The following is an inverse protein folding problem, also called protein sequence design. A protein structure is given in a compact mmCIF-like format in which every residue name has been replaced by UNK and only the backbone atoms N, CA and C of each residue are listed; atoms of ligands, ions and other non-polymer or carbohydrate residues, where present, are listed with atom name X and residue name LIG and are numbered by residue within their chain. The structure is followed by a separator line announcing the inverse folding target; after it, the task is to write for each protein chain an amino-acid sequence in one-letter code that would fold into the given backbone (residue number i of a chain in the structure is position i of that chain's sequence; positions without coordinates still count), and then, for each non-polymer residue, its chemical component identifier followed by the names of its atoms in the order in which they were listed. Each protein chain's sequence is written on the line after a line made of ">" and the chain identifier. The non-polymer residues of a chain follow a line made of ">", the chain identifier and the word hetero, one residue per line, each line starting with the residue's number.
data_IF_313912422855
#
_entry.id   IF_313912422855
#
_cell.length_a   1.000
_cell.length_b   1.000
_cell.length_c   1.000
_cell.angle_alpha   90.00
_cell.angle_beta   90.00
_cell.angle_gamma   90.00
#
_symmetry.space_group_name_H-M   'P 1'
#
loop_
_entity.id
_entity.type
_entity.pdbx_description
1 polymer ?
#
# COMPACT_ATOMS: atom_id res chain seq x y z
N UNK A 1 34.59 0.68 21.45
CA UNK A 1 33.67 -1.04 21.85
C UNK A 1 32.99 -1.51 20.60
N UNK A 2 32.99 -2.61 20.13
CA UNK A 2 32.45 -3.08 19.08
C UNK A 2 31.34 -3.82 19.12
N UNK A 3 30.06 -2.86 18.37
CA UNK A 3 28.93 -3.30 18.27
C UNK A 3 28.57 -4.56 17.85
N UNK A 4 28.22 -5.49 19.02
CA UNK A 4 27.73 -7.20 18.58
C UNK A 4 26.28 -6.86 17.72
N UNK A 5 26.11 -7.96 17.10
CA UNK A 5 24.97 -8.59 16.32
C UNK A 5 23.60 -8.58 17.07
N UNK A 6 23.86 -8.51 18.43
CA UNK A 6 22.67 -9.10 19.54
C UNK A 6 22.64 -7.27 19.61
N UNK A 7 22.92 -5.94 19.29
CA UNK A 7 22.99 -4.48 19.43
C UNK A 7 21.88 -4.51 18.17
N UNK A 8 21.98 -5.11 17.11
CA UNK A 8 20.81 -4.93 15.88
C UNK A 8 19.82 -5.79 15.75
N UNK A 9 19.17 -6.36 17.15
CA UNK A 9 17.68 -7.00 17.06
C UNK A 9 16.69 -5.78 16.75
N UNK A 10 16.05 -6.37 15.73
CA UNK A 10 14.58 -5.38 14.74
C UNK A 10 13.99 -4.11 15.42
N UNK A 11 14.18 -4.94 17.11
CA UNK A 11 13.07 -3.68 18.11
C UNK A 11 14.00 -2.86 19.13
N UNK A 12 15.62 -2.82 18.69
CA UNK A 12 16.08 -2.05 20.11
C UNK A 12 15.59 -0.33 19.48
N UNK A 13 16.35 0.42 20.25
CA UNK A 13 16.56 2.04 20.16
C UNK A 13 17.64 1.85 18.89
N UNK A 14 18.57 1.60 19.34
CA UNK A 14 19.43 1.83 18.01
C UNK A 14 19.36 1.31 16.24
N UNK A 15 18.62 0.32 16.94
CA UNK A 15 17.93 -0.55 15.48
C UNK A 15 17.01 0.94 14.61
N UNK A 16 16.30 1.88 15.34
CA UNK A 16 15.67 2.72 15.13
C UNK A 16 16.29 4.11 15.00
N UNK A 17 17.65 4.27 15.60
CA UNK A 17 18.15 5.90 15.52
C UNK A 17 19.31 5.35 14.34
N UNK A 18 19.39 4.11 13.79
CA UNK A 18 20.18 3.91 12.71
C UNK A 18 19.62 3.59 11.25
N UNK A 19 18.08 3.48 11.29
CA UNK A 19 17.12 3.60 10.38
C UNK A 19 17.18 4.95 9.39
N UNK A 20 18.07 5.65 9.11
CA UNK A 20 18.10 6.46 8.62
C UNK A 20 17.75 6.34 6.85
N UNK A 21 17.14 7.74 6.35
CA UNK A 21 16.60 7.60 4.49
C UNK A 21 16.85 9.36 4.75
N UNK A 22 16.88 9.24 3.14
CA UNK A 22 16.97 10.83 2.32
C UNK A 22 15.54 11.59 2.71
N UNK A 23 15.66 12.36 3.22
CA UNK A 23 14.24 13.18 2.84
C UNK A 23 13.63 13.21 1.65
N UNK A 24 14.38 13.64 0.26
CA UNK A 24 14.07 13.61 -0.93
C UNK A 24 13.78 12.37 -1.33
N UNK A 25 13.74 11.34 -0.34
CA UNK A 25 13.04 9.90 -1.21
C UNK A 25 11.38 10.49 -1.15
N UNK A 26 10.70 11.41 -0.24
CA UNK A 26 9.54 12.08 -0.33
C UNK A 26 9.01 12.54 -1.60
N UNK A 27 9.84 12.64 -2.69
CA UNK A 27 9.27 14.08 -3.73
C UNK A 27 8.46 13.00 -4.39
N UNK A 28 7.81 11.90 -4.55
CA UNK A 28 6.55 11.58 -5.05
C UNK A 28 5.83 11.74 -4.81
N UNK A 29 5.60 11.93 -3.05
CA UNK A 29 4.42 12.33 -2.44
C UNK A 29 4.22 13.44 -2.74
N UNK A 30 5.33 15.00 -2.72
CA UNK A 30 4.96 16.15 -2.95
C UNK A 30 4.36 16.13 -4.40
N UNK A 31 5.03 15.50 -5.03
CA UNK A 31 4.79 15.91 -6.61
C UNK A 31 2.96 15.46 -7.13
N UNK A 32 2.67 14.25 -6.08
CA UNK A 32 1.26 13.73 -6.47
C UNK A 32 0.47 15.05 -5.41
N UNK A 33 0.83 15.36 -3.99
CA UNK A 33 -0.08 16.86 -3.53
C UNK A 33 -0.09 17.61 -4.22
N UNK A 34 0.83 18.43 -4.83
CA UNK A 34 1.34 19.38 -5.44
C UNK A 34 0.12 19.57 -7.07
N UNK A 35 -0.02 18.14 -7.57
CA UNK A 35 -0.89 18.14 -8.71
C UNK A 35 -2.24 18.36 -8.67
N UNK A 36 -2.59 17.58 -7.32
CA UNK A 36 -3.52 18.09 -6.77
C UNK A 36 -4.41 19.20 -5.47
N UNK A 37 -2.88 19.91 -5.26
CA UNK A 37 -3.36 21.45 -5.16
C UNK A 37 -3.78 20.96 -3.33
N UNK A 38 -3.00 20.47 -3.12
CA UNK A 38 -2.81 20.69 -1.44
C UNK A 38 -2.14 21.39 -0.99
N UNK A 39 -2.22 21.84 0.33
CA UNK A 39 -1.51 22.72 0.59
C UNK A 39 -0.30 21.64 1.97
N UNK A 40 0.65 21.20 0.97
CA UNK A 40 2.41 20.28 1.33
C UNK A 40 2.49 21.16 2.42
N UNK A 41 3.20 22.91 2.32
CA UNK A 41 3.80 23.15 3.52
C UNK A 41 3.02 22.83 4.96
N UNK A 42 1.65 23.28 4.88
CA UNK A 42 0.65 23.06 6.20
C UNK A 42 1.17 21.52 6.53
N UNK A 43 1.22 20.46 5.43
CA UNK A 43 0.79 18.85 5.93
C UNK A 43 2.75 18.84 6.12
N UNK A 44 3.90 19.43 5.78
CA UNK A 44 4.87 19.01 6.12
C UNK A 44 5.54 19.76 7.48
N UNK A 45 4.81 20.50 7.94
CA UNK A 45 5.06 21.07 8.84
C UNK A 45 4.16 20.89 9.93
N UNK A 46 3.17 20.05 10.08
CA UNK A 46 2.42 19.39 11.09
C UNK A 46 3.64 17.95 11.93
N UNK A 47 4.94 17.80 10.45
CA UNK A 47 5.54 16.68 10.96
C UNK A 47 6.79 17.08 11.69
N UNK A 48 6.99 18.63 11.42
CA UNK A 48 8.47 19.36 11.38
C UNK A 48 9.26 19.38 10.75
N UNK A 49 8.62 19.40 9.26
CA UNK A 49 9.52 19.12 8.49
C UNK A 49 9.23 20.43 7.44
N UNK A 50 10.17 20.94 6.26
CA UNK A 50 9.71 22.15 5.55
C UNK A 50 9.87 21.48 4.13
N UNK A 51 9.47 22.14 3.18
CA UNK A 51 9.70 21.94 1.66
C UNK A 51 12.01 21.93 1.52
N UNK A 52 12.10 23.22 2.30
CA UNK A 52 13.16 23.39 2.05
C UNK A 52 14.46 22.12 2.40
N UNK A 53 13.87 21.74 3.56
CA UNK A 53 14.67 20.20 4.00
C UNK A 53 14.49 19.50 2.97
N UNK A 54 13.63 19.08 2.42
CA UNK A 54 12.67 17.92 1.79
C UNK A 54 13.65 18.07 0.30
N UNK A 55 14.36 19.31 -0.18
CA UNK A 55 14.67 19.57 -1.42
C UNK A 55 16.14 19.27 -1.50
N UNK A 56 16.73 19.51 -0.25
CA UNK A 56 18.10 19.06 0.00
C UNK A 56 18.10 17.34 0.08
N UNK A 57 19.22 17.16 -0.88
CA UNK A 57 19.68 15.77 -1.40
C UNK A 57 20.70 14.76 -0.54
N UNK A 58 21.31 16.03 0.93
CA UNK A 58 21.64 15.37 2.04
C UNK A 58 20.99 15.35 3.46
N UNK A 59 19.47 16.20 2.98
CA UNK A 59 18.82 15.75 4.78
C UNK A 59 18.41 13.63 5.04
N UNK A 60 18.71 13.78 5.91
CA UNK A 60 19.05 12.64 6.94
C UNK A 60 18.05 12.53 7.69
N UNK A 61 16.40 12.05 7.53
CA UNK A 61 15.77 11.75 8.91
C UNK A 61 15.56 10.37 9.01
N UNK A 62 14.79 10.27 10.23
CA UNK A 62 14.89 8.39 11.11
C UNK A 62 13.48 8.48 9.90
N UNK A 63 13.31 7.09 9.47
CA UNK A 63 12.22 6.23 8.93
C UNK A 63 10.90 6.65 9.07
N UNK A 64 10.84 6.91 10.57
CA UNK A 64 9.54 6.62 11.48
C UNK A 64 9.17 7.92 11.11
N UNK A 65 9.55 8.87 11.13
CA UNK A 65 9.48 10.57 10.23
C UNK A 65 8.92 10.30 8.84
N UNK A 66 9.32 10.04 8.26
CA UNK A 66 8.59 9.43 7.00
C UNK A 66 7.29 8.47 7.30
N UNK A 67 7.25 7.39 7.99
CA UNK A 67 6.32 6.64 7.93
C UNK A 67 4.96 7.81 8.02
N UNK A 68 5.49 8.48 9.71
CA UNK A 68 4.23 8.94 10.22
C UNK A 68 3.75 10.16 9.27
N UNK A 69 4.65 10.93 8.26
CA UNK A 69 4.42 11.77 7.24
C UNK A 69 3.39 11.12 6.28
N UNK A 70 3.57 9.80 6.23
CA UNK A 70 2.53 9.60 5.05
C UNK A 70 1.34 9.28 5.52
N UNK A 71 1.20 8.37 6.88
CA UNK A 71 -0.15 8.03 7.26
C UNK A 71 -0.81 9.74 8.14
N UNK A 72 -0.42 10.24 8.30
CA UNK A 72 -0.97 11.49 8.82
C UNK A 72 -1.02 12.50 7.78
N UNK A 73 -0.50 12.55 6.38
CA UNK A 73 -1.21 13.20 5.18
C UNK A 73 -1.96 12.16 4.69
N UNK A 74 -2.26 10.53 4.45
CA UNK A 74 -3.11 10.04 3.94
C UNK A 74 -4.12 10.07 5.08
N UNK A 75 -4.58 10.08 5.98
CA UNK A 75 -5.51 10.52 7.05
C UNK A 75 -6.41 11.89 7.04
N UNK A 76 -5.51 12.92 6.54
CA UNK A 76 -5.43 14.38 6.64
C UNK A 76 -6.03 14.93 4.93
N UNK A 77 -6.01 14.05 3.72
CA UNK A 77 -6.71 14.14 2.84
C UNK A 77 -7.73 13.38 2.39
N UNK A 78 -7.79 12.24 3.56
CA UNK A 78 -9.07 11.04 3.38
C UNK A 78 -8.85 9.74 2.50
N UNK A 79 -7.30 10.01 2.27
CA UNK A 79 -7.30 8.85 1.13
C UNK A 79 -6.35 7.91 1.78
N UNK A 80 -6.83 6.32 2.28
CA UNK A 80 -6.25 4.94 3.30
C UNK A 80 -5.49 5.19 1.90
N UNK A 81 -5.47 4.72 1.00
CA UNK A 81 -4.65 3.93 0.35
C UNK A 81 -3.60 5.01 -0.69
N UNK A 82 -3.05 6.33 -0.27
CA UNK A 82 -2.47 7.16 -0.39
C UNK A 82 -1.21 6.91 -0.91
N UNK A 83 -0.54 5.65 0.02
CA UNK A 83 0.91 5.14 -0.44
C UNK A 83 1.03 4.83 -2.01
N UNK A 84 -0.49 3.92 -2.18
CA UNK A 84 -0.52 3.21 -3.68
C UNK A 84 -0.64 4.25 -4.96
N UNK A 85 -1.57 5.11 -4.74
CA UNK A 85 -1.77 6.24 -5.36
C UNK A 85 -0.58 7.31 -5.99
N UNK A 86 0.29 7.16 -4.76
CA UNK A 86 1.62 8.09 -5.21
C UNK A 86 1.99 6.88 -5.97
N UNK A 87 2.53 5.97 -5.67
CA UNK A 87 3.50 4.61 -6.21
C UNK A 87 3.14 4.36 -7.53
N UNK A 88 1.38 4.17 -7.55
CA UNK A 88 0.83 4.18 -9.54
C UNK A 88 1.41 5.40 -10.69
N UNK A 89 1.53 6.33 -9.40
CA UNK A 89 1.63 7.42 -10.58
C UNK A 89 3.02 8.27 -10.12
N UNK A 90 3.67 7.57 -9.96
CA UNK A 90 5.31 7.80 -9.95
C UNK A 90 6.16 7.85 -10.96
N UNK A 91 6.38 8.55 -10.99
CA UNK A 91 7.94 9.02 -12.65
C UNK A 91 8.88 8.07 -11.80
N UNK A 92 9.10 7.11 -12.75
CA UNK A 92 10.25 6.34 -12.29
C UNK A 92 11.74 6.48 -12.94
N UNK A 93 11.52 7.76 -14.13
CA UNK A 93 12.75 8.12 -14.30
C UNK A 93 13.06 10.04 -13.89
N UNK A 94 12.06 10.27 -12.81
CA UNK A 94 12.45 11.41 -11.91
C UNK A 94 13.06 11.18 -10.84
N UNK A 95 12.46 9.76 -9.80
CA UNK A 95 12.87 9.93 -9.23
C UNK A 95 13.79 8.68 -8.68
N UNK A 96 14.64 9.49 -7.92
CA UNK A 96 16.51 8.87 -7.73
C UNK A 96 16.70 7.48 -7.73
N UNK A 97 15.98 6.84 -6.81
CA UNK A 97 15.94 5.78 -6.10
C UNK A 97 15.90 4.56 -7.74
N UNK A 98 14.57 4.62 -8.83
CA UNK A 98 14.41 4.03 -9.51
C UNK A 98 15.14 4.83 -10.92
N UNK A 99 15.26 5.87 -10.94
CA UNK A 99 16.50 6.37 -12.21
C UNK A 99 17.73 5.88 -11.89
N UNK A 100 18.37 5.65 -11.50
CA UNK A 100 19.88 5.12 -11.24
C UNK A 100 19.51 3.60 -11.63
N UNK A 101 18.33 3.06 -11.21
CA UNK A 101 18.02 1.32 -11.64
C UNK A 101 17.77 1.76 -13.07
N UNK A 102 16.99 2.47 -13.66
CA UNK A 102 16.80 2.01 -15.11
C UNK A 102 17.52 2.47 -16.17
N UNK A 103 18.78 3.65 -15.39
CA UNK A 103 19.84 3.60 -16.42
C UNK A 103 20.71 2.44 -16.73
N UNK A 104 21.14 1.83 -16.08
CA UNK A 104 21.51 0.40 -16.17
C UNK A 104 20.85 -0.98 -17.00
N UNK A 105 19.78 -1.13 -17.16
CA UNK A 105 18.52 -1.82 -16.64
C UNK A 105 17.66 -2.27 -18.29
N UNK A 106 18.00 -2.92 -19.15
CA UNK A 106 17.57 -3.25 -20.49
C UNK A 106 16.29 -4.08 -19.68
N UNK A 107 16.65 -5.37 -19.43
CA UNK A 107 15.54 -6.46 -18.96
C UNK A 107 14.82 -5.98 -17.42
N UNK A 108 14.29 -6.78 -16.66
CA UNK A 108 13.50 -6.64 -15.64
C UNK A 108 14.42 -7.00 -14.34
N UNK A 109 15.36 -8.20 -14.71
CA UNK A 109 16.35 -8.55 -13.82
C UNK A 109 17.22 -7.74 -13.81
N UNK A 110 17.93 -6.72 -14.83
CA UNK A 110 18.82 -5.75 -14.45
C UNK A 110 17.97 -4.36 -13.60
N UNK A 111 17.04 -4.25 -14.31
CA UNK A 111 16.53 -3.12 -13.05
C UNK A 111 16.40 -3.28 -12.12
N UNK A 112 15.63 -4.70 -11.32
CA UNK A 112 15.55 -5.06 -9.85
C UNK A 112 17.32 -5.18 -9.39
N UNK A 113 18.04 -5.88 -10.23
CA UNK A 113 19.56 -5.67 -9.27
C UNK A 113 19.89 -3.97 -9.49
N UNK A 114 19.97 -3.16 -10.31
CA UNK A 114 19.99 -2.33 -10.34
C UNK A 114 18.98 -1.40 -8.64
N UNK A 115 17.59 -1.56 -8.89
CA UNK A 115 17.31 -1.08 -7.56
C UNK A 115 17.40 -1.85 -6.02
N UNK A 116 18.29 -3.03 -5.95
CA UNK A 116 18.98 -3.35 -4.77
C UNK A 116 20.36 -3.01 -4.58
N UNK A 117 20.94 -2.51 -5.56
CA UNK A 117 21.92 -1.84 -5.48
C UNK A 117 21.90 -0.30 -4.92
N UNK A 118 20.96 0.23 -6.03
CA UNK A 118 20.93 1.24 -5.73
C UNK A 118 20.12 1.88 -4.30
N UNK A 119 19.36 1.65 -3.91
CA UNK A 119 18.34 1.27 -2.67
C UNK A 119 19.34 2.06 -1.34
N UNK A 120 20.31 1.17 -1.02
CA UNK A 120 21.31 1.49 -0.32
C UNK A 120 21.87 2.81 -0.14
N UNK A 121 21.76 3.49 -0.90
CA UNK A 121 22.59 4.76 -1.39
C UNK A 121 21.32 5.96 -0.79
N UNK A 122 20.03 5.24 -0.41
CA UNK A 122 19.22 6.52 -0.04
C UNK A 122 18.44 6.20 1.45
N UNK A 123 18.28 4.75 1.87
CA UNK A 123 17.91 4.42 2.58
C UNK A 123 18.35 3.42 3.60
N UNK A 124 18.86 3.52 4.75
CA UNK A 124 19.09 2.16 5.85
C UNK A 124 17.93 1.68 5.90
N UNK A 125 16.93 2.16 6.15
CA UNK A 125 15.44 1.80 6.76
C UNK A 125 15.40 0.11 6.17
N UNK A 126 15.50 -0.27 5.50
CA UNK A 126 15.38 -1.35 4.60
C UNK A 126 16.23 -2.33 3.87
N UNK A 127 16.10 -3.13 3.84
CA UNK A 127 17.53 -3.99 2.74
C UNK A 127 15.76 -4.61 1.88
N UNK A 128 17.08 -4.61 0.75
CA UNK A 128 15.74 -5.15 -0.90
C UNK A 128 16.87 -6.26 -1.13
N UNK A 129 16.03 -7.30 -1.84
CA UNK A 129 16.40 -8.27 -2.08
C UNK A 129 15.91 -9.12 -2.96
N UNK A 130 16.71 -9.69 -4.04
CA UNK A 130 16.17 -10.75 -5.17
C UNK A 130 16.57 -11.83 -5.22
N UNK A 131 15.52 -12.63 -5.11
CA UNK A 131 16.17 -14.21 -4.92
C UNK A 131 15.74 -14.49 -6.84
N UNK A 132 16.05 -15.36 -6.37
CA UNK A 132 16.09 -15.91 -8.48
C UNK A 132 15.81 -17.41 -7.35
N UNK A 133 14.93 -18.02 -8.47
CA UNK A 133 14.72 -19.81 -8.53
C UNK A 133 14.50 -20.17 -10.14
N UNK A 134 14.53 -21.33 -10.12
CA UNK A 134 14.32 -21.78 -11.56
C UNK A 134 12.65 -21.61 -12.38
N UNK A 135 11.52 -21.32 -11.40
CA UNK A 135 10.55 -21.39 -11.92
C UNK A 135 9.77 -20.02 -11.43
N UNK A 136 10.04 -19.68 -10.17
CA UNK A 136 9.85 -18.40 -9.37
C UNK A 136 10.77 -17.55 -9.18
N UNK A 137 10.69 -16.43 -9.10
CA UNK A 137 11.51 -15.55 -8.43
C UNK A 137 10.70 -14.69 -7.22
N UNK A 138 11.71 -13.99 -6.53
CA UNK A 138 10.92 -13.07 -5.48
C UNK A 138 11.66 -12.08 -5.34
N UNK A 139 11.19 -10.35 -5.07
CA UNK A 139 11.68 -9.48 -4.40
C UNK A 139 11.28 -8.92 -3.07
N UNK A 140 12.42 -9.26 -2.46
CA UNK A 140 12.06 -9.09 -1.13
C UNK A 140 12.49 -7.41 -0.39
N UNK A 141 11.50 -7.03 0.39
CA UNK A 141 11.63 -5.90 1.54
C UNK A 141 11.69 -6.23 2.72
N UNK A 142 12.64 -5.99 3.28
CA UNK A 142 12.93 -5.83 4.90
C UNK A 142 13.26 -4.83 5.79
N UNK A 143 12.39 -4.68 6.36
CA UNK A 143 12.79 -3.08 7.14
C UNK A 143 13.85 -3.68 8.26
N UNK A 144 14.87 -2.77 8.53
CA UNK A 144 16.19 -3.24 9.18
C UNK A 144 15.37 -2.70 10.67
N UNK A 145 14.35 -2.13 11.13
CA UNK A 145 13.97 -1.80 12.59
C UNK A 145 12.13 -2.01 12.53
N UNK A 146 11.80 -2.42 13.60
CA UNK A 146 10.53 -2.43 14.15
C UNK A 146 9.59 -0.91 14.20
N UNK A 147 9.04 -0.68 13.23
CA UNK A 147 8.15 0.73 13.53
C UNK A 147 7.06 0.45 14.48
N UNK A 148 7.09 1.81 15.08
CA UNK A 148 5.61 1.58 16.47
C UNK A 148 4.51 1.23 15.58
N UNK A 149 4.19 1.79 14.73
CA UNK A 149 2.66 1.32 14.02
C UNK A 149 3.20 0.69 12.73
N UNK A 150 1.94 -0.27 11.90
CA UNK A 150 2.59 -0.83 10.69
C UNK A 150 2.70 0.33 9.62
N UNK A 151 2.98 0.27 9.11
CA UNK A 151 3.14 1.76 7.88
C UNK A 151 2.94 1.27 6.61
N UNK A 152 1.53 1.33 6.70
CA UNK A 152 0.34 0.83 5.19
C UNK A 152 0.69 1.55 4.47
N UNK A 153 1.54 3.35 4.61
CA UNK A 153 0.90 3.79 3.04
C UNK A 153 2.50 3.54 2.36
N UNK A 154 3.34 3.35 3.41
CA UNK A 154 4.58 3.17 2.68
C UNK A 154 4.63 1.82 1.99
N UNK A 155 3.68 0.29 2.78
CA UNK A 155 3.40 -1.29 2.19
C UNK A 155 2.96 -0.71 0.52
N UNK A 156 2.24 0.33 0.91
CA UNK A 156 0.88 0.01 -0.63
C UNK A 156 2.22 0.80 -1.30
N UNK A 157 2.87 2.24 -1.28
CA UNK A 157 3.70 2.25 -1.92
C UNK A 157 4.72 1.67 -2.56
N UNK A 158 5.91 0.85 -1.76
CA UNK A 158 6.21 -0.44 -2.46
C UNK A 158 5.81 -1.26 -3.42
N UNK A 159 4.80 -1.79 -3.40
CA UNK A 159 4.08 -2.78 -3.97
C UNK A 159 3.57 -2.11 -5.69
N UNK A 160 2.96 -0.86 -5.01
CA UNK A 160 2.55 -0.08 -6.56
C UNK A 160 3.43 0.42 -7.27
N UNK A 161 4.73 0.53 -6.84
CA UNK A 161 5.97 1.24 -7.37
C UNK A 161 6.93 -0.06 -7.74
N UNK A 162 6.76 -1.08 -7.34
CA UNK A 162 7.22 -2.49 -8.25
C UNK A 162 6.23 -2.45 -9.34
N UNK A 163 4.59 -3.12 -9.12
CA UNK A 163 3.78 -3.12 -10.06
C UNK A 163 4.04 -2.26 -11.49
N UNK A 164 4.36 -0.86 -10.85
CA UNK A 164 4.54 0.30 -12.09
C UNK A 164 5.56 0.00 -13.04
N UNK A 165 7.23 -0.94 -12.37
CA UNK A 165 8.34 -1.56 -12.81
C UNK A 165 7.62 -2.28 -13.75
N UNK A 166 6.77 -3.10 -13.53
CA UNK A 166 5.78 -4.62 -14.28
C UNK A 166 5.28 -3.67 -15.44
N UNK A 167 4.68 -2.60 -15.03
CA UNK A 167 3.95 -1.52 -16.27
C UNK A 167 5.19 -1.69 -17.65
N UNK A 168 6.56 -1.55 -17.18
CA UNK A 168 7.03 -1.15 -18.37
C UNK A 168 7.80 -2.44 -18.91
N UNK A 169 7.25 -3.64 -19.35
CA UNK A 169 7.31 -4.79 -20.01
C UNK A 169 6.93 -5.03 -20.97
N UNK A 170 7.41 -5.40 -22.02
CA UNK A 170 6.86 -5.77 -23.27
C UNK A 170 5.51 -7.19 -23.18
N UNK A 171 6.06 -7.29 -21.99
CA UNK A 171 4.48 -9.02 -21.85
C UNK A 171 4.03 -8.84 -20.49
N UNK A 172 2.95 -8.45 -21.00
CA UNK A 172 1.77 -8.09 -19.85
C UNK A 172 0.91 -9.23 -19.28
N UNK A 173 1.13 -10.38 -20.14
CA UNK A 173 0.55 -11.39 -19.83
C UNK A 173 0.92 -12.35 -18.29
N UNK A 174 1.95 -11.85 -18.37
CA UNK A 174 2.53 -13.32 -17.31
C UNK A 174 2.50 -12.21 -15.79
N UNK A 175 1.70 -10.91 -15.67
CA UNK A 175 1.60 -10.39 -14.40
C UNK A 175 0.27 -10.93 -13.70
N UNK A 176 -0.24 -11.82 -14.44
CA UNK A 176 -1.37 -12.50 -13.71
C UNK A 176 -0.77 -13.41 -12.59
N UNK A 177 0.27 -13.61 -12.47
CA UNK A 177 0.69 -15.04 -11.74
C UNK A 177 1.32 -13.93 -10.58
N UNK A 178 1.78 -12.54 -10.61
CA UNK A 178 2.57 -12.19 -9.75
C UNK A 178 1.57 -12.31 -8.15
N UNK A 179 2.09 -12.55 -7.16
CA UNK A 179 1.83 -12.54 -5.81
C UNK A 179 2.32 -11.82 -5.02
N UNK A 180 1.85 -11.06 -3.84
CA UNK A 180 1.71 -9.90 -3.10
C UNK A 180 1.85 -10.37 -1.65
N UNK A 181 2.70 -11.15 -1.15
CA UNK A 181 3.20 -11.15 0.62
C UNK A 181 3.23 -9.63 1.01
N UNK A 182 2.10 -9.74 2.23
CA UNK A 182 2.52 -8.56 3.00
C UNK A 182 2.35 -8.87 4.52
N UNK A 183 2.92 -8.05 5.39
CA UNK A 183 2.67 -8.13 6.75
C UNK A 183 1.10 -7.35 7.01
N UNK A 184 0.55 -6.30 6.35
CA UNK A 184 -0.81 -5.99 6.60
C UNK A 184 -1.61 -6.26 4.52
N UNK A 185 -2.45 -6.33 4.79
CA UNK A 185 -3.31 -6.37 3.69
C UNK A 185 -4.41 -5.13 3.49
N UNK A 186 -4.46 -4.45 4.68
CA UNK A 186 -5.05 -3.18 4.29
C UNK A 186 -4.19 -1.85 3.96
N UNK A 187 -3.17 -2.06 3.43
CA UNK A 187 -2.18 -1.03 2.98
C UNK A 187 -2.52 -1.39 1.31
N UNK A 188 -3.16 -2.33 0.77
CA UNK A 188 -3.59 -2.58 -0.40
C UNK A 188 -5.17 -2.05 -0.85
N UNK A 189 -5.70 -1.63 -1.70
CA UNK A 189 -7.02 -1.33 -1.54
C UNK A 189 -7.39 -3.12 -1.58
N UNK A 190 -8.84 -3.24 -1.92
CA UNK A 190 -9.58 -4.44 -1.84
C UNK A 190 -9.44 -4.89 -3.45
N UNK A 191 -9.03 -6.14 -3.72
CA UNK A 191 -9.21 -6.28 -5.07
C UNK A 191 -8.02 -6.03 -5.82
N UNK A 192 -6.59 -5.10 -5.12
CA UNK A 192 -6.27 -4.42 -6.04
C UNK A 192 -5.45 -5.19 -7.07
N UNK A 193 -5.57 -4.09 -8.76
CA UNK A 193 -4.98 -4.91 -9.92
C UNK A 193 -5.37 -6.04 -9.78
N UNK A 194 -6.66 -7.12 -9.33
CA UNK A 194 -7.03 -8.37 -9.33
C UNK A 194 -5.55 -9.32 -8.90
N UNK A 195 -4.63 -9.04 -8.23
CA UNK A 195 -3.87 -9.78 -7.82
C UNK A 195 -4.03 -10.39 -6.60
N UNK A 196 -3.26 -11.73 -6.14
CA UNK A 196 -2.99 -12.43 -5.11
C UNK A 196 -2.34 -11.85 -4.40
N UNK A 197 -2.74 -11.69 -3.22
CA UNK A 197 -2.28 -10.90 -1.95
C UNK A 197 -2.33 -11.58 -1.07
N UNK A 198 -1.46 -12.01 -0.14
CA UNK A 198 -1.68 -12.83 1.18
C UNK A 198 -1.22 -11.94 2.13
N UNK A 199 -2.07 -12.01 3.51
CA UNK A 199 -1.24 -11.38 4.27
C UNK A 199 -0.65 -12.43 5.18
N UNK A 200 0.55 -12.44 5.57
CA UNK A 200 1.71 -13.31 6.02
C UNK A 200 2.00 -12.74 7.64
N UNK A 201 2.17 -13.30 8.64
CA UNK A 201 2.80 -12.95 9.66
C UNK A 201 4.24 -12.30 9.57
N UNK A 202 5.08 -12.22 9.01
CA UNK A 202 6.11 -11.78 8.76
C UNK A 202 5.75 -10.38 8.23
N UNK A 203 7.20 -9.62 8.54
CA UNK A 203 7.54 -8.52 8.86
C UNK A 203 7.77 -8.24 7.38
N UNK A 204 8.19 -9.10 6.42
CA UNK A 204 9.00 -8.64 4.80
C UNK A 204 7.45 -8.93 4.06
N UNK A 205 8.21 -7.62 3.00
CA UNK A 205 7.10 -7.74 2.03
C UNK A 205 7.81 -8.66 0.93
N UNK A 206 7.00 -9.65 0.22
CA UNK A 206 7.34 -10.25 -0.89
C UNK A 206 6.60 -9.89 -2.22
N UNK A 207 7.06 -9.95 -2.89
CA UNK A 207 6.62 -9.76 -4.53
C UNK A 207 7.30 -11.32 -5.13
N UNK A 208 6.39 -11.92 -5.25
CA UNK A 208 6.73 -13.00 -6.09
C UNK A 208 6.46 -13.12 -7.69
N UNK A 209 6.78 -13.53 -8.73
CA UNK A 209 7.01 -14.01 -9.96
C UNK A 209 7.15 -14.87 -10.71
N UNK A 210 6.89 -15.17 -11.86
CA UNK A 210 7.47 -16.30 -12.92
C UNK A 210 8.95 -15.48 -13.24
N UNK A 211 9.85 -16.59 -13.14
CA UNK A 211 11.17 -16.38 -13.12
C UNK A 211 11.50 -15.58 -15.01
N UNK A 212 10.67 -16.31 -15.39
CA UNK A 212 11.25 -16.13 -16.91
C UNK A 212 10.89 -14.54 -17.03
N UNK A 213 9.67 -13.43 -16.23
CA UNK A 213 10.05 -12.09 -16.43
C UNK A 213 11.25 -11.36 -16.20
N UNK A 214 12.78 -11.88 -15.64
CA UNK A 214 13.69 -11.31 -15.15
C UNK A 214 14.27 -11.01 -16.53
N UNK A 215 13.88 -12.10 -17.95
CA UNK A 215 14.54 -11.74 -19.40
C UNK A 215 13.81 -10.70 -20.31
N UNK A 216 12.69 -10.37 -19.82
CA UNK A 216 11.61 -9.61 -20.21
C UNK A 216 12.21 -8.32 -20.52
N UNK A 217 12.20 -7.67 -21.85
CA UNK A 217 12.59 -6.10 -22.06
C UNK A 217 11.65 -5.32 -21.49
N UNK A 218 12.40 -3.86 -20.94
CA UNK A 218 11.67 -3.02 -20.31
C UNK A 218 11.74 -2.12 -22.10
N UNK A 219 10.16 -2.02 -22.46
CA UNK A 219 9.87 -0.89 -23.41
C UNK A 219 9.78 0.31 -23.10
N UNK A 220 10.43 1.54 -24.04
CA UNK A 220 10.77 2.61 -23.92
C UNK A 220 9.25 3.17 -23.90
N UNK A 221 7.91 2.88 -22.89
CA UNK A 221 7.05 3.16 -22.87
C UNK A 221 6.84 4.33 -22.06
N UNK A 222 8.08 5.15 -21.52
CA UNK A 222 7.80 5.55 -20.27
C UNK A 222 6.87 6.96 -20.49
N UNK A 223 6.36 7.21 -21.82
CA UNK A 223 5.92 8.62 -22.59
C UNK A 223 4.55 8.50 -22.52
N UNK A 224 3.87 6.89 -22.32
CA UNK A 224 2.51 7.22 -22.54
C UNK A 224 2.03 5.91 -21.77
N UNK A 225 1.94 5.53 -20.81
CA UNK A 225 0.56 4.88 -20.00
C UNK A 225 -0.58 6.14 -19.30
N UNK A 226 -1.22 6.25 -19.90
CA UNK A 226 -2.84 6.61 -18.88
C UNK A 226 -3.22 5.28 -17.87
N UNK A 227 -3.03 6.22 -16.38
CA UNK A 227 -3.39 5.10 -15.65
C UNK A 227 -4.43 4.53 -16.05
N UNK A 228 -5.10 3.09 -15.38
CA UNK A 228 -5.96 2.86 -14.94
C UNK A 228 -6.62 1.73 -16.00
N UNK A 229 -6.83 1.82 -17.32
CA UNK A 229 -7.96 1.46 -18.09
C UNK A 229 -7.84 -0.55 -18.57
N UNK A 230 -6.57 -0.99 -18.80
CA UNK A 230 -5.86 -2.07 -18.98
C UNK A 230 -5.98 -3.35 -18.60
N UNK A 231 -6.23 -2.72 -17.26
CA UNK A 231 -6.06 -4.20 -15.99
C UNK A 231 -7.41 -4.83 -15.67
N UNK A 232 -8.99 -4.33 -16.54
CA UNK A 232 -9.85 -4.55 -15.53
C UNK A 232 -9.93 -5.94 -16.35
N UNK A 233 -9.70 -7.03 -16.75
CA UNK A 233 -10.42 -8.08 -17.27
C UNK A 233 -10.12 -9.70 -17.06
N UNK A 234 -9.75 -9.72 -15.48
CA UNK A 234 -9.91 -11.08 -14.93
C UNK A 234 -10.50 -10.71 -13.34
N UNK A 235 -11.53 -10.80 -13.39
CA UNK A 235 -12.15 -10.84 -11.77
C UNK A 235 -11.13 -11.44 -10.59
N UNK A 236 -10.51 -11.16 -9.65
CA UNK A 236 -10.08 -12.22 -8.83
C UNK A 236 -10.68 -12.34 -7.62
N UNK A 237 -10.84 -13.44 -7.16
CA UNK A 237 -11.61 -13.79 -5.65
C UNK A 237 -12.13 -12.62 -4.82
N UNK A 238 -11.13 -11.67 -4.80
CA UNK A 238 -11.00 -11.07 -3.38
C UNK A 238 -11.80 -9.56 -4.50
N UNK A 239 -11.68 -9.07 -5.98
CA UNK A 239 -12.33 -8.30 -6.09
C UNK A 239 -13.93 -8.72 -6.39
N UNK A 240 -14.21 -10.17 -6.72
CA UNK A 240 -15.54 -10.61 -6.68
C UNK A 240 -16.66 -10.33 -5.23
N UNK A 241 -15.79 -10.44 -4.18
CA UNK A 241 -16.40 -10.56 -3.11
C UNK A 241 -16.49 -8.98 -2.43
N UNK A 242 -15.27 -7.89 -2.99
CA UNK A 242 -15.39 -6.80 -2.83
C UNK A 242 -16.55 -6.16 -3.48
N UNK A 243 -17.04 -6.72 -4.77
CA UNK A 243 -18.06 -5.85 -5.23
C UNK A 243 -19.67 -6.21 -4.84
N UNK A 244 -19.68 -7.64 -4.21
CA UNK A 244 -21.15 -7.92 -3.37
C UNK A 244 -20.82 -7.85 -1.84
N UNK A 245 -19.91 -7.04 -1.59
CA UNK A 245 -19.69 -6.92 -0.22
C UNK A 245 -20.56 -5.96 0.29
N UNK A 246 -21.64 -4.35 -0.20
CA UNK A 246 -22.04 -3.48 0.00
C UNK A 246 -23.48 -4.37 1.11
N UNK A 247 -23.89 -5.54 -0.11
CA UNK A 247 -25.20 -5.88 0.32
C UNK A 247 -24.76 -7.09 1.39
N UNK A 248 -23.95 -7.65 1.53
CA UNK A 248 -23.14 -8.91 2.45
C UNK A 248 -23.17 -8.54 3.47
N UNK A 249 -22.94 -7.06 3.91
CA UNK A 249 -22.49 -6.46 5.07
C UNK A 249 -23.83 -6.24 5.89
N UNK A 250 -25.05 -6.48 5.86
CA UNK A 250 -25.86 -6.54 6.75
C UNK A 250 -26.79 -7.93 6.91
N UNK A 251 -26.06 -8.95 6.19
CA UNK A 251 -26.72 -10.16 6.81
C UNK A 251 -25.87 -10.54 8.36
N UNK A 252 -26.83 -11.83 8.59
CA UNK A 252 -26.43 -12.74 9.68
C UNK A 252 -25.20 -13.56 9.63
N UNK A 253 -24.40 -13.74 10.40
CA UNK A 253 -22.99 -14.07 10.55
C UNK A 253 -23.25 -15.66 9.85
N UNK A 254 -24.50 -16.25 10.36
CA UNK A 254 -24.96 -18.09 10.19
C UNK A 254 -24.77 -18.25 8.82
N UNK A 255 -25.08 -17.06 7.85
CA UNK A 255 -25.65 -17.74 6.44
C UNK A 255 -24.45 -17.03 5.58
N UNK A 256 -23.30 -16.08 5.93
CA UNK A 256 -22.47 -15.30 5.37
C UNK A 256 -21.58 -15.39 4.48
N UNK A 257 -20.92 -16.61 4.57
CA UNK A 257 -20.70 -17.44 3.61
C UNK A 257 -21.56 -17.92 2.64
N UNK A 258 -22.17 -18.42 2.60
CA UNK A 258 -22.82 -19.03 1.43
C UNK A 258 -23.81 -18.50 0.79
N UNK A 259 -24.17 -16.91 0.93
CA UNK A 259 -24.17 -15.72 1.08
C UNK A 259 -23.68 -15.38 -0.62
N UNK A 260 -22.20 -14.86 0.37
CA UNK A 260 -21.15 -14.33 -0.40
C UNK A 260 -20.68 -15.35 -1.70
N UNK A 261 -21.04 -16.67 -1.61
CA UNK A 261 -20.38 -17.79 -2.55
C UNK A 261 -21.31 -17.98 -3.79
N UNK A 262 -22.95 -17.67 -3.37
CA UNK A 262 -24.06 -17.87 -4.32
C UNK A 262 -23.88 -16.83 -5.06
N UNK A 263 -23.27 -15.63 -4.21
CA UNK A 263 -23.84 -14.25 -4.85
C UNK A 263 -22.18 -13.56 -6.10
N UNK A 264 -20.96 -14.81 -5.84
CA UNK A 264 -20.18 -14.55 -6.66
C UNK A 264 -20.26 -15.96 -7.89
N UNK A 265 -21.19 -17.16 -7.53
CA UNK A 265 -21.15 -18.00 -8.10
C UNK A 265 -20.41 -19.59 -8.49
N UNK A 266 -19.70 -19.47 -6.63
CA UNK A 266 -18.93 -20.44 -6.44
C UNK A 266 -19.94 -21.20 -5.15
N UNK A 267 -19.61 -22.55 -4.87
CA UNK A 267 -19.76 -22.93 -3.81
C UNK A 267 -18.98 -22.79 -2.65
N UNK A 268 -19.69 -22.72 -1.53
CA UNK A 268 -18.91 -22.36 -0.01
C UNK A 268 -17.43 -23.08 0.16
N UNK A 269 -17.25 -24.20 -0.55
CA UNK A 269 -15.99 -24.48 -0.60
C UNK A 269 -14.90 -24.25 -1.03
N UNK A 270 -15.66 -23.92 -2.41
CA UNK A 270 -14.43 -22.95 -3.18
C UNK A 270 -14.15 -22.03 -3.14
N UNK A 271 -15.04 -20.90 -2.43
CA UNK A 271 -14.83 -19.81 -1.87
C UNK A 271 -13.46 -20.22 -0.49
N UNK A 272 -13.81 -21.43 0.13
CA UNK A 272 -12.56 -21.51 1.30
C UNK A 272 -11.66 -21.60 0.98
N UNK A 273 -11.64 -22.94 -0.11
CA UNK A 273 -10.10 -22.91 -0.57
C UNK A 273 -9.48 -21.87 -1.72
N UNK A 274 -10.12 -21.47 -2.41
CA UNK A 274 -10.05 -20.19 -2.66
C UNK A 274 -8.72 -18.94 -1.60
N UNK A 275 -9.82 -18.48 -0.87
CA UNK A 275 -9.30 -17.90 0.21
C UNK A 275 -8.19 -17.99 1.04
N UNK A 276 -7.84 -20.22 1.09
CA UNK A 276 -6.92 -20.25 1.61
C UNK A 276 -5.78 -20.10 0.54
N UNK A 277 -5.69 -20.70 -0.25
CA UNK A 277 -5.14 -20.39 -1.33
C UNK A 277 -4.04 -18.84 -1.27
N UNK A 278 -5.46 -17.99 -1.20
CA UNK A 278 -5.00 -16.73 -1.18
C UNK A 278 -4.39 -16.18 -0.04
N UNK A 279 -4.02 -17.04 1.22
CA UNK A 279 -3.73 -16.72 2.46
C UNK A 279 -4.44 -15.96 2.98
N UNK A 280 -5.72 -15.60 3.09
CA UNK A 280 -6.66 -14.71 3.42
C UNK A 280 -7.83 -15.28 3.85
N UNK A 281 -8.84 -14.74 4.81
CA UNK A 281 -10.47 -15.08 4.76
C UNK A 281 -11.47 -14.30 4.46
N UNK A 282 -12.66 -14.74 4.66
CA UNK A 282 -14.05 -13.83 4.30
C UNK A 282 -13.63 -12.85 4.83
N UNK A 283 -13.74 -12.94 6.52
CA UNK A 283 -13.90 -11.43 7.37
C UNK A 283 -12.92 -10.99 7.52
N UNK A 284 -11.69 -11.26 6.90
CA UNK A 284 -10.71 -10.71 6.38
C UNK A 284 -11.08 -9.49 5.15
N UNK A 285 -11.55 -9.92 3.85
CA UNK A 285 -11.56 -9.48 2.70
C UNK A 285 -12.92 -8.27 2.89
N UNK A 286 -13.77 -8.49 4.06
CA UNK A 286 -15.00 -8.00 4.64
C UNK A 286 -14.74 -7.01 5.50
N UNK A 287 -13.82 -7.07 6.04
CA UNK A 287 -13.40 -5.78 7.01
C UNK A 287 -12.17 -5.20 5.81
N UNK A 288 -11.94 -5.33 5.00
CA UNK A 288 -11.20 -4.43 4.28
C UNK A 288 -12.57 -3.72 3.47
N UNK A 289 -13.53 -4.49 3.08
CA UNK A 289 -14.71 -3.60 2.36
C UNK A 289 -15.73 -2.55 3.45
N UNK A 290 -15.91 -3.39 4.40
CA UNK A 290 -16.20 -2.05 5.61
C UNK A 290 -15.44 -1.10 5.58
N UNK A 291 -14.19 -0.79 5.64
CA UNK A 291 -13.30 0.30 6.11
C UNK A 291 -13.53 1.25 4.92
N UNK A 292 -13.31 0.29 3.19
CA UNK A 292 -13.91 1.46 2.07
C UNK A 292 -14.32 2.09 2.07
N UNK A 293 -16.12 1.20 2.53
CA UNK A 293 -17.41 1.88 2.32
C UNK A 293 -17.62 3.12 3.51
N UNK A 294 -16.93 3.01 4.51
CA UNK A 294 -16.68 3.53 5.89
C UNK A 294 -16.16 4.70 5.73
N UNK A 295 -14.96 5.17 4.71
CA UNK A 295 -14.13 6.41 4.33
C UNK A 295 -14.61 6.90 3.28
N UNK A 296 -15.63 6.24 2.47
CA UNK A 296 -16.08 6.66 1.21
C UNK A 296 -17.46 7.26 1.89
N UNK A 297 -18.36 6.84 2.68
CA UNK A 297 -19.77 7.41 3.00
C UNK A 297 -19.20 8.87 4.22
N UNK A 298 -18.03 8.88 4.94
CA UNK A 298 -18.12 9.66 5.71
C UNK A 298 -17.21 10.73 5.25
N UNK A 299 -16.74 10.80 3.82
CA UNK A 299 -16.12 11.82 2.93
C UNK A 299 -17.19 12.21 1.83
N UNK A 300 -18.02 11.67 1.42
CA UNK A 300 -19.13 12.35 0.50
C UNK A 300 -20.84 12.37 1.03
N UNK A 301 -20.93 11.99 2.33
CA UNK A 301 -22.31 11.86 2.84
C UNK A 301 -22.54 12.58 4.28
N UNK A 302 -23.10 13.41 4.42
CA UNK A 302 -23.69 13.93 5.42
C UNK A 302 -24.74 12.91 6.55
N UNK A 303 -24.53 11.97 5.98
CA UNK A 303 -25.21 10.56 6.67
C UNK A 303 -24.88 10.49 8.43
N UNK A 304 -25.58 10.33 9.30
CA UNK A 304 -25.35 10.44 10.86
C UNK A 304 -24.67 9.07 11.15
N UNK A 305 -23.31 9.13 11.67
CA UNK A 305 -22.50 7.71 12.17
C UNK A 305 -23.43 6.17 12.58
N UNK A 306 -24.40 6.88 13.04
CA UNK A 306 -25.46 5.33 13.70
C UNK A 306 -25.58 4.64 12.35
N UNK A 307 -25.94 5.99 11.29
CA UNK A 307 -26.72 4.81 10.34
C UNK A 307 -25.77 4.56 8.70
N UNK A 308 -24.34 4.97 9.13
CA UNK A 308 -23.33 4.63 8.29
C UNK A 308 -22.76 3.17 9.01
N UNK A 309 -22.85 3.06 10.45
CA UNK A 309 -22.73 1.97 11.05
C UNK A 309 -23.38 0.84 11.17
N UNK A 310 -24.66 0.94 10.46
CA UNK A 310 -26.01 0.36 10.14
C UNK A 310 -26.04 -0.66 9.36
N UNK A 311 -25.36 0.64 8.01
CA UNK A 311 -25.64 0.18 6.66
C UNK A 311 -24.30 -0.60 6.14
N UNK A 312 -22.96 -0.30 7.71
CA UNK A 312 -22.01 -1.47 7.40
C UNK A 312 -21.96 -2.55 8.74
N UNK A 313 -23.51 -2.74 8.63
CA UNK A 313 -23.25 -4.31 9.20
C UNK A 313 -22.57 -3.94 10.78
N UNK A 314 -22.83 -3.33 11.58
CA UNK A 314 -22.80 -3.05 12.83
C UNK A 314 -23.46 -3.22 13.55
N UNK A 315 -24.21 -3.77 14.39
CA UNK A 315 -25.05 -3.82 15.87
C UNK A 315 -25.17 -2.43 16.43
N UNK A 316 -23.78 -1.76 17.09
CA UNK A 316 -24.03 -0.17 17.16
C UNK A 316 -22.99 0.59 17.42
N UNK A 317 -23.43 2.05 16.54
CA UNK A 317 -22.49 2.62 16.78
C UNK A 317 -20.99 2.71 17.34
N UNK A 318 -21.07 2.21 18.46
CA UNK A 318 -19.77 2.53 19.90
C UNK A 318 -18.46 1.21 18.80
N UNK A 319 -19.26 -0.07 18.09
CA UNK A 319 -18.80 -0.79 17.94
C UNK A 319 -17.75 -0.43 16.53
N UNK A 320 -18.97 0.32 15.65
CA UNK A 320 -18.13 0.55 14.51
C UNK A 320 -17.18 2.04 14.85
N UNK A 321 -17.12 3.08 15.74
CA UNK A 321 -16.51 3.87 16.18
C UNK A 321 -15.03 3.46 16.53
N UNK A 322 -14.82 1.78 17.32
CA UNK A 322 -13.88 0.93 17.96
C UNK A 322 -13.53 0.32 16.87
N UNK A 323 -13.37 -0.27 15.71
CA UNK A 323 -13.34 -0.89 14.80
C UNK A 323 -12.51 0.56 13.53
N UNK A 324 -13.58 1.45 13.32
CA UNK A 324 -12.48 2.18 12.54
C UNK A 324 -11.45 3.35 13.11
N UNK A 325 -11.37 3.17 14.27
CA UNK A 325 -10.41 3.92 15.25
C UNK A 325 -9.30 3.28 15.23
N UNK A 326 -9.37 1.61 15.57
CA UNK A 326 -8.13 0.73 15.39
C UNK A 326 -7.70 0.56 14.54
N UNK A 327 -8.35 1.26 13.28
CA UNK A 327 -7.72 0.88 11.91
C UNK A 327 -7.16 2.15 11.13
N UNK A 328 -8.09 3.24 11.33
CA UNK A 328 -7.36 4.38 11.44
C UNK A 328 -6.88 5.84 12.16
N UNK A 329 -6.56 5.25 13.37
CA UNK A 329 -6.28 5.95 14.59
C UNK A 329 -7.17 6.89 15.21
N UNK A 330 -8.08 7.17 14.64
CA UNK A 330 -9.45 8.04 14.87
C UNK A 330 -10.23 7.84 14.51
N UNK A 331 -11.72 9.02 15.66
CA UNK A 331 -13.09 8.19 15.43
C UNK A 331 -13.27 8.29 13.90
N UNK A 332 -14.80 8.14 13.50
CA UNK A 332 -15.46 8.42 12.50
C UNK A 332 -15.82 9.61 12.12
N UNK A 333 -15.77 10.56 13.80
CA UNK A 333 -16.65 12.00 13.62
C UNK A 333 -15.22 12.84 13.59
N UNK A 334 -14.02 12.43 13.86
CA UNK A 334 -12.81 13.38 13.73
C UNK A 334 -12.26 13.23 12.56
N UNK A 335 -12.22 11.85 11.99
CA UNK A 335 -12.26 11.95 10.28
C UNK A 335 -13.14 12.75 9.37
N UNK A 336 -14.24 12.53 10.01
CA UNK A 336 -15.36 13.64 8.75
C UNK A 336 -15.15 14.87 9.05
N UNK A 337 -14.92 15.20 10.59
CA UNK A 337 -14.68 17.20 10.91
C UNK A 337 -13.31 17.45 10.30
N UNK A 338 -12.14 16.67 10.06
CA UNK A 338 -11.07 17.01 9.58
C UNK A 338 -11.29 17.16 8.15
N UNK A 339 -11.83 16.29 7.50
CA UNK A 339 -12.09 16.43 5.95
C UNK A 339 -12.88 17.58 5.22
N UNK A 340 -13.95 17.82 6.57
CA UNK A 340 -14.76 19.18 5.75
C UNK A 340 -13.70 20.28 6.50
N UNK A 341 -13.05 20.27 7.04
CA UNK A 341 -12.03 21.84 7.33
C UNK A 341 -11.02 21.58 6.59
N UNK A 342 -10.99 20.76 5.98
CA UNK A 342 -9.92 20.24 4.73
C UNK A 342 -10.71 21.25 3.29
N UNK A 343 -12.07 21.11 2.97
CA UNK A 343 -12.53 20.94 2.10
C UNK A 343 -12.97 22.86 2.37
N UNK A 344 -13.48 23.66 3.58
CA UNK A 344 -13.96 24.69 3.93
C UNK A 344 -12.68 25.37 4.06
N UNK A 345 -11.40 25.01 4.27
CA UNK A 345 -10.39 25.97 3.68
C UNK A 345 -9.48 25.98 2.66
N UNK A 346 -10.53 25.75 1.79
CA UNK A 346 -9.91 25.85 0.01
C UNK A 346 -10.74 27.55 -0.14
N UNK A 347 -11.41 28.25 0.28
CA UNK A 347 -12.27 29.03 0.07
C UNK A 347 -11.25 30.62 0.31
#
# INVERSE_FOLDING_TARGET
>A
MTLTDADFLPGSPEARASALVQLATISPLLGYLKARSYDVDQLMEAQGLTLKAAKDPSRLVQAEVVYRLLESTARAIGDPWLGVHVGEQLDLQAWPITQDALKGGETLGQILTGLVLSTGKFTASARHRLEIGPAQSSYCVERTFRPRQVPLQNIGFTFATFLRILDLLDDTRATGDVVLETPSALALPLGYRGLDIRETGSPVQVIRFPSQLLRSRAVNRLARIPATEALLERPSLTRAIAAVAPEMLNRHEDNLRQAVAEAIGLAPAELEAGLSVLGTSLASELRRARLALACDALKTTDTPITDIAAQLGFSAAGNFSRFFKSTTGETPRAYRQRLRRVQTGKR
#
